data_IF_576490486128
#
_entry.id   IF_576490486128
#
_cell.length_a   1.000
_cell.length_b   1.000
_cell.length_c   1.000
_cell.angle_alpha   90.00
_cell.angle_beta   90.00
_cell.angle_gamma   90.00
#
_symmetry.space_group_name_H-M   'P 1'
#
loop_
_entity.id
_entity.type
_entity.pdbx_description
1 polymer ?
#
# COMPACT_ATOMS: atom_id res chain seq x y z
N UNK A 1 -2.20 -5.08 -27.27
CA UNK A 1 -2.99 -4.01 -27.05
C UNK A 1 -2.97 -4.03 -25.01
N UNK A 2 -1.93 -3.13 -24.70
CA UNK A 2 -2.65 -2.62 -23.28
C UNK A 2 -3.40 -2.21 -23.10
N UNK A 3 -4.39 -3.23 -21.92
CA UNK A 3 -5.40 -2.16 -21.61
C UNK A 3 -4.80 -1.84 -20.44
N UNK A 4 -4.86 -0.37 -20.36
CA UNK A 4 -4.98 -0.01 -18.87
C UNK A 4 -5.94 0.48 -18.15
N UNK A 5 -6.25 -0.63 -17.37
CA UNK A 5 -7.07 -0.14 -16.58
C UNK A 5 -6.98 1.02 -15.71
N UNK A 6 -7.20 2.07 -15.65
CA UNK A 6 -7.18 3.26 -14.56
C UNK A 6 -7.91 2.89 -13.80
N UNK A 7 -7.93 2.60 -12.76
CA UNK A 7 -8.64 2.34 -11.46
C UNK A 7 -8.47 3.51 -10.58
N UNK A 8 -9.51 4.45 -11.15
CA UNK A 8 -9.34 6.24 -10.15
C UNK A 8 -9.39 6.07 -9.05
N UNK A 9 -8.42 5.61 -8.19
CA UNK A 9 -8.37 5.97 -6.65
C UNK A 9 -8.95 7.34 -6.31
N UNK A 10 -10.42 7.29 -6.71
CA UNK A 10 -11.11 8.64 -5.86
C UNK A 10 -11.20 8.16 -4.65
N UNK A 11 -10.83 9.28 -3.80
CA UNK A 11 -10.48 8.84 -2.11
C UNK A 11 -9.60 7.88 -1.32
N UNK A 12 -8.44 8.33 -1.40
CA UNK A 12 -7.67 8.17 -0.19
C UNK A 12 -7.57 9.65 0.74
N UNK A 13 -8.31 10.67 0.58
CA UNK A 13 -8.65 11.44 1.01
C UNK A 13 -9.73 11.39 1.92
N UNK A 14 -9.44 11.32 3.17
CA UNK A 14 -10.20 11.12 4.37
C UNK A 14 -9.68 9.56 4.86
N UNK A 15 -8.54 9.89 5.44
CA UNK A 15 -8.53 9.01 6.74
C UNK A 15 -8.38 9.75 7.45
N UNK A 16 -9.72 10.12 8.47
CA UNK A 16 -9.53 10.77 9.36
C UNK A 16 -8.32 10.75 10.45
N UNK A 17 -7.85 11.14 10.75
CA UNK A 17 -6.83 11.12 12.12
C UNK A 17 -7.33 10.81 13.12
N UNK A 18 -7.71 9.02 12.79
CA UNK A 18 -7.78 8.81 14.32
C UNK A 18 -6.46 8.63 15.35
N UNK A 19 -6.47 9.74 16.06
CA UNK A 19 -5.28 9.92 16.58
C UNK A 19 -6.11 9.00 18.17
N UNK A 20 -5.28 7.88 18.27
CA UNK A 20 -6.05 6.70 19.25
C UNK A 20 -4.97 7.02 20.86
N UNK A 21 -5.22 8.25 21.56
CA UNK A 21 -5.10 8.68 22.82
C UNK A 21 -5.15 7.45 23.62
N UNK A 22 -4.99 6.59 23.89
CA UNK A 22 -5.47 5.46 24.75
C UNK A 22 -4.86 6.08 25.92
N UNK A 23 -6.01 6.56 27.04
CA UNK A 23 -6.64 6.92 28.45
C UNK A 23 -6.40 5.50 28.78
N UNK A 24 -5.19 5.09 29.87
CA UNK A 24 -4.88 3.86 30.56
C UNK A 24 -6.70 3.72 31.52
N UNK A 25 -6.85 2.28 31.97
CA UNK A 25 -7.63 1.79 32.63
C UNK A 25 -7.69 0.39 33.27
N UNK A 26 -6.55 0.42 34.45
CA UNK A 26 -6.37 -0.58 35.33
C UNK A 26 -7.16 -1.74 35.35
N UNK A 27 -6.37 -3.16 35.61
CA UNK A 27 -6.92 -4.20 35.92
C UNK A 27 -5.80 -5.40 35.55
N UNK A 28 -4.67 -5.72 36.74
CA UNK A 28 -4.33 -6.53 37.08
C UNK A 28 -3.88 -7.69 36.10
N UNK A 29 -2.85 -7.66 36.44
CA UNK A 29 -1.73 -9.24 35.74
C UNK A 29 -2.02 -10.41 37.20
N UNK A 30 -1.27 -11.55 36.40
CA UNK A 30 -0.43 -11.79 36.73
C UNK A 30 1.31 -12.34 35.57
N UNK A 31 2.15 -12.89 36.09
CA UNK A 31 3.54 -12.35 35.76
C UNK A 31 4.01 -13.19 34.91
N UNK A 32 5.23 -12.94 34.10
CA UNK A 32 6.24 -13.38 33.35
C UNK A 32 6.11 -14.29 32.21
N UNK A 33 7.00 -13.36 31.18
CA UNK A 33 8.26 -14.13 30.54
C UNK A 33 8.66 -12.90 29.38
N UNK A 34 9.80 -12.35 29.77
CA UNK A 34 10.76 -11.34 29.22
C UNK A 34 10.99 -11.80 27.55
N UNK A 35 10.77 -10.98 26.82
CA UNK A 35 11.79 -10.86 25.47
C UNK A 35 11.40 -9.86 24.58
N UNK A 36 12.46 -9.19 24.56
CA UNK A 36 12.47 -7.48 24.20
C UNK A 36 11.55 -8.06 23.11
N UNK A 37 10.41 -7.11 22.95
CA UNK A 37 9.95 -6.47 21.11
C UNK A 37 10.54 -5.05 20.68
N UNK A 38 11.27 -4.75 19.89
CA UNK A 38 11.52 -3.44 19.91
C UNK A 38 10.10 -3.08 19.12
N UNK A 39 9.91 -1.95 18.95
CA UNK A 39 8.44 -1.39 18.55
C UNK A 39 8.80 -0.85 17.77
N UNK A 40 9.47 -1.25 16.32
CA UNK A 40 10.00 -0.79 15.37
C UNK A 40 8.95 0.37 14.43
N UNK A 41 8.98 1.52 14.78
CA UNK A 41 7.81 2.42 14.52
C UNK A 41 8.10 2.82 12.99
N UNK A 42 7.54 2.15 11.82
CA UNK A 42 7.85 2.04 10.08
C UNK A 42 7.99 3.17 9.92
N UNK A 43 7.96 4.45 10.91
CA UNK A 43 8.25 6.05 10.31
C UNK A 43 9.77 6.07 10.49
N UNK A 44 10.56 5.44 11.36
CA UNK A 44 11.83 5.71 12.04
C UNK A 44 12.76 5.18 10.59
N UNK A 45 12.32 4.27 9.86
CA UNK A 45 12.87 3.67 8.64
C UNK A 45 13.07 4.83 7.76
N UNK A 46 12.51 5.87 7.73
CA UNK A 46 12.72 7.25 6.87
C UNK A 46 13.68 7.89 7.29
N UNK A 47 14.29 8.07 8.30
CA UNK A 47 15.13 9.25 8.33
C UNK A 47 16.60 8.92 8.00
N UNK A 48 17.20 9.76 6.93
CA UNK A 48 18.66 9.21 6.55
C UNK A 48 19.12 9.79 7.81
N UNK A 49 20.31 8.88 8.35
CA UNK A 49 21.97 9.08 9.20
C UNK A 49 22.63 9.96 7.71
N UNK A 50 22.74 11.03 8.13
CA UNK A 50 24.01 11.90 7.45
C UNK A 50 25.57 11.44 7.45
N UNK A 51 25.73 9.92 7.03
CA UNK A 51 26.67 8.73 7.02
C UNK A 51 27.16 8.59 5.63
N UNK A 52 27.86 9.92 5.71
CA UNK A 52 28.37 10.03 4.16
C UNK A 52 29.54 8.84 3.60
N UNK A 53 29.21 8.50 2.59
CA UNK A 53 28.83 7.12 2.03
C UNK A 53 30.75 6.61 2.18
N UNK A 54 31.09 5.77 3.18
CA UNK A 54 31.79 4.96 3.02
C UNK A 54 32.17 4.07 1.56
N UNK A 55 32.76 5.00 0.86
CA UNK A 55 32.39 4.44 -0.86
C UNK A 55 33.17 2.80 -0.68
N UNK A 56 34.35 2.87 -0.13
CA UNK A 56 35.28 1.87 -0.01
C UNK A 56 34.13 0.25 0.40
N UNK A 57 33.12 0.17 0.92
CA UNK A 57 32.44 -1.25 1.25
C UNK A 57 31.08 -1.31 0.57
N UNK A 58 30.77 -0.40 -0.34
CA UNK A 58 29.30 -0.13 -0.90
C UNK A 58 29.34 -1.73 -1.72
N UNK A 59 28.45 -2.63 -1.29
CA UNK A 59 27.98 -3.55 -2.28
C UNK A 59 26.76 -3.17 -3.33
N UNK A 60 26.34 -3.92 -4.26
CA UNK A 60 25.57 -3.67 -5.28
C UNK A 60 23.90 -3.63 -4.46
N UNK A 61 23.57 -4.93 -3.59
CA UNK A 61 22.16 -4.53 -2.83
C UNK A 61 22.49 -3.12 -1.69
N UNK A 62 23.59 -2.82 -1.11
CA UNK A 62 23.35 -1.17 -0.56
C UNK A 62 22.87 -0.25 -1.04
N UNK A 63 24.06 -0.21 -2.37
CA UNK A 63 23.15 1.08 -3.59
C UNK A 63 21.79 0.42 -3.99
N UNK A 64 21.32 -0.54 -4.32
CA UNK A 64 20.27 -0.93 -4.92
C UNK A 64 19.28 -0.19 -3.39
N UNK A 65 19.27 -0.92 -1.85
CA UNK A 65 18.44 -0.44 -0.93
C UNK A 65 18.17 1.30 -0.43
N UNK A 66 19.47 1.65 -1.00
CA UNK A 66 19.62 3.37 -1.00
C UNK A 66 18.66 3.48 -2.30
N UNK A 67 18.68 3.68 -3.20
CA UNK A 67 18.26 3.95 -4.64
C UNK A 67 16.67 3.82 -4.30
N UNK A 68 16.73 2.55 -4.28
CA UNK A 68 14.91 2.36 -3.11
C UNK A 68 14.26 3.65 -2.20
N UNK A 69 15.23 3.52 -0.97
CA UNK A 69 14.81 4.35 0.04
C UNK A 69 14.53 5.57 -0.30
N UNK A 70 15.43 6.53 -1.28
CA UNK A 70 15.30 7.95 -2.04
C UNK A 70 13.78 7.88 -2.88
N UNK A 71 13.50 6.87 -3.31
CA UNK A 71 13.26 7.16 -4.60
C UNK A 71 11.14 7.13 -3.29
N UNK A 72 11.25 5.90 -2.07
CA UNK A 72 9.97 6.07 -1.80
C UNK A 72 9.89 7.25 -0.88
N UNK A 73 10.95 7.61 -0.34
CA UNK A 73 10.62 9.19 0.43
C UNK A 73 10.10 10.45 -0.52
N UNK A 74 10.45 10.11 -2.04
CA UNK A 74 9.97 11.31 -2.55
C UNK A 74 8.60 11.47 -3.27
N UNK A 75 8.26 9.56 -3.22
CA UNK A 75 6.60 9.12 -3.81
C UNK A 75 5.75 9.55 -2.76
N UNK A 76 6.26 9.13 -0.88
CA UNK A 76 5.16 9.58 -0.23
C UNK A 76 5.53 11.25 0.84
N UNK A 77 5.96 12.10 -0.28
CA UNK A 77 5.48 13.31 -0.09
C UNK A 77 3.81 13.91 -1.00
N UNK A 78 3.97 13.59 -2.45
CA UNK A 78 2.81 13.48 -3.18
C UNK A 78 1.62 13.05 -2.86
N UNK A 79 0.63 13.00 -3.62
CA UNK A 79 -0.76 12.37 -4.12
C UNK A 79 -0.41 11.38 -5.05
N UNK A 80 -0.14 9.55 -4.48
CA UNK A 80 0.23 8.54 -5.94
C UNK A 80 -1.38 8.32 -6.15
N UNK A 81 -1.22 8.08 -7.51
CA UNK A 81 -2.03 7.60 -8.50
C UNK A 81 -1.36 6.28 -8.88
N UNK A 82 -2.44 5.23 -9.12
CA UNK A 82 -1.88 3.98 -9.33
C UNK A 82 -2.55 3.65 -10.23
N UNK A 83 -1.87 2.73 -11.36
CA UNK A 83 -2.02 2.10 -12.61
C UNK A 83 -2.14 0.51 -12.45
N UNK A 84 -3.39 -0.39 -12.70
CA UNK A 84 -2.55 -1.82 -12.58
C UNK A 84 -2.39 -2.10 -14.04
N UNK A 85 -1.23 -2.59 -14.79
CA UNK A 85 -1.84 -3.26 -16.48
C UNK A 85 -2.49 -5.14 -16.21
N UNK A 86 -2.83 -5.08 -16.82
CA UNK A 86 -3.39 -6.43 -16.83
C UNK A 86 -2.93 -6.98 -18.29
N UNK A 87 -2.52 -8.27 -18.52
CA UNK A 87 -1.95 -9.15 -19.66
C UNK A 87 -3.31 -9.91 -19.84
N UNK A 88 -3.96 -9.72 -21.11
CA UNK A 88 -5.00 -10.36 -21.10
C UNK A 88 -5.07 -12.04 -21.58
N UNK A 89 -3.74 -12.31 -22.43
CA UNK A 89 -3.42 -13.76 -23.10
C UNK A 89 -2.00 -13.52 -23.20
N UNK A 90 -1.17 -14.98 -22.78
CA UNK A 90 0.28 -14.65 -23.11
C UNK A 90 0.25 -14.40 -24.53
N UNK A 91 -0.39 -14.92 -25.89
CA UNK A 91 0.10 -15.26 -26.94
C UNK A 91 0.17 -13.99 -27.67
N UNK A 92 -0.56 -13.03 -27.16
CA UNK A 92 -0.25 -11.23 -27.69
C UNK A 92 -1.58 -10.96 -28.67
N UNK A 93 -2.53 -12.18 -28.84
CA UNK A 93 -3.81 -12.34 -29.74
C UNK A 93 -4.58 -11.27 -29.24
N UNK A 94 -5.37 -10.45 -30.39
CA UNK A 94 -6.56 -9.71 -29.75
C UNK A 94 -8.02 -10.40 -29.28
N UNK A 95 -8.08 -9.51 -28.76
CA UNK A 95 -9.81 -10.42 -28.24
C UNK A 95 -9.87 -11.68 -27.38
N UNK A 96 -8.37 -12.67 -27.31
CA UNK A 96 -8.41 -13.39 -26.34
C UNK A 96 -8.31 -12.96 -24.77
N UNK A 97 -9.18 -13.53 -24.24
CA UNK A 97 -8.85 -13.59 -22.30
C UNK A 97 -8.82 -14.87 -22.13
N UNK A 98 -7.59 -14.93 -21.10
CA UNK A 98 -7.26 -15.91 -20.32
C UNK A 98 -7.64 -15.92 -18.74
N UNK A 99 -9.01 -16.19 -18.61
CA UNK A 99 -8.68 -16.37 -16.72
C UNK A 99 -8.55 -16.03 -15.89
N UNK A 100 -8.10 -17.83 -16.14
CA UNK A 100 -6.64 -18.43 -14.90
C UNK A 100 -5.67 -17.31 -14.93
N UNK A 101 -4.92 -16.90 -15.70
CA UNK A 101 -3.90 -16.04 -15.94
C UNK A 101 -4.07 -14.70 -15.21
N UNK A 102 -5.35 -13.85 -16.02
CA UNK A 102 -5.61 -12.78 -15.44
C UNK A 102 -6.38 -13.44 -13.71
N UNK A 103 -6.90 -14.21 -13.16
CA UNK A 103 -7.21 -14.44 -12.10
C UNK A 103 -5.78 -14.63 -10.72
N UNK A 104 -4.83 -15.00 -11.34
CA UNK A 104 -3.38 -15.38 -10.80
C UNK A 104 -3.04 -13.49 -10.68
N UNK A 105 -3.11 -12.71 -11.78
CA UNK A 105 -2.44 -11.70 -11.74
C UNK A 105 -3.31 -10.60 -10.56
N UNK A 106 -4.84 -10.64 -10.85
CA UNK A 106 -5.63 -10.15 -9.78
C UNK A 106 -4.92 -9.93 -8.71
N UNK A 107 -4.51 -11.28 -8.30
CA UNK A 107 -3.76 -11.78 -6.92
C UNK A 107 -2.65 -11.16 -6.27
N UNK A 108 -1.42 -11.15 -7.46
CA UNK A 108 -0.40 -10.84 -7.06
C UNK A 108 -0.24 -9.54 -6.77
N UNK A 109 -1.12 -8.53 -8.02
CA UNK A 109 -1.24 -7.33 -8.13
C UNK A 109 -1.98 -6.70 -6.92
N UNK A 110 -2.52 -7.46 -5.86
CA UNK A 110 -3.22 -6.61 -4.74
C UNK A 110 -4.91 -6.50 -5.49
N UNK A 111 -5.12 -6.42 -6.23
CA UNK A 111 -6.89 -5.49 -7.14
C UNK A 111 -7.87 -6.46 -6.04
N UNK A 112 -7.52 -7.86 -5.87
CA UNK A 112 -8.39 -8.37 -4.72
C UNK A 112 -8.80 -8.03 -3.91
N UNK A 113 -7.21 -7.96 -2.57
CA UNK A 113 -6.97 -7.39 -1.94
C UNK A 113 -7.76 -6.23 -1.52
N UNK A 114 -7.76 -5.35 -2.42
CA UNK A 114 -7.68 -4.05 -2.66
C UNK A 114 -8.93 -4.03 -2.69
N UNK A 115 -10.28 -4.32 -3.53
CA UNK A 115 -11.63 -4.80 -3.13
C UNK A 115 -12.27 -5.40 -2.24
N UNK A 116 -11.34 -6.18 -1.39
CA UNK A 116 -11.78 -6.72 -0.21
C UNK A 116 -12.02 -5.74 1.11
N UNK A 117 -10.67 -5.09 1.06
CA UNK A 117 -10.46 -3.50 2.16
C UNK A 117 -11.65 -2.58 1.98
N UNK A 118 -11.79 -2.13 0.23
CA UNK A 118 -12.71 -1.01 0.38
C UNK A 118 -14.75 -2.16 0.29
N UNK A 119 -14.54 -2.79 0.40
CA UNK A 119 -16.16 -3.91 0.51
C UNK A 119 -16.31 -3.40 2.01
N UNK A 120 -15.15 -4.09 2.91
CA UNK A 120 -15.37 -4.23 4.32
C UNK A 120 -15.80 -2.51 4.92
N UNK A 121 -15.40 -1.48 3.78
CA UNK A 121 -15.74 -0.40 4.58
C UNK A 121 -16.95 0.19 3.70
N UNK A 122 -17.33 1.41 3.59
CA UNK A 122 -18.32 2.11 2.98
C UNK A 122 -17.98 2.88 1.89
N UNK A 123 -17.53 1.81 0.57
CA UNK A 123 -17.20 2.05 -0.66
C UNK A 123 -18.31 2.78 -1.40
N UNK A 124 -19.53 2.59 -1.27
CA UNK A 124 -20.55 3.59 -2.15
C UNK A 124 -20.93 4.95 -1.19
N UNK A 125 -20.19 5.92 -1.77
CA UNK A 125 -20.71 7.15 -1.30
C UNK A 125 -21.53 7.81 -2.50
N UNK A 126 -23.03 8.38 -2.07
CA UNK A 126 -23.75 8.89 -3.14
C UNK A 126 -24.50 10.13 -2.33
N UNK A 127 -23.93 10.92 -3.32
CA UNK A 127 -24.58 11.91 -2.77
C UNK A 127 -26.06 12.40 -2.10
N UNK A 128 -26.36 13.53 -0.99
CA UNK A 128 -27.55 13.24 -0.80
C UNK A 128 -28.76 13.37 -1.74
N UNK A 129 -28.50 14.49 -2.49
CA UNK A 129 -29.61 14.91 -3.60
C UNK A 129 -29.96 13.48 -4.86
N UNK A 130 -28.76 12.48 -5.08
CA UNK A 130 -28.94 11.37 -5.53
C UNK A 130 -29.31 10.54 -5.08
N UNK A 131 -29.39 9.83 -3.53
CA UNK A 131 -29.82 9.14 -2.97
C UNK A 131 -31.50 9.40 -2.88
N UNK A 132 -31.90 10.01 -2.74
CA UNK A 132 -33.33 10.71 -2.65
C UNK A 132 -33.90 10.53 -4.03
N UNK A 133 -33.74 11.18 -5.38
CA UNK A 133 -33.77 11.15 -6.04
C UNK A 133 -34.21 9.76 -7.18
N UNK A 134 -33.21 8.91 -6.44
CA UNK A 134 -33.07 7.38 -6.90
C UNK A 134 -34.20 6.07 -6.29
#
# INVERSE_FOLDING_TARGET
MKEAASVHLQGLGNLATCRARVTAASRSLPAQLGSGRTKVDTMEMMRHPEETTNMRRQTVASYFRYSLMDLLSKMVVGQPHFVRCIKPNDDRQALRFCKERVTVQLRYTGILETVNIRRQGYSHRILFEEFVNR
#
